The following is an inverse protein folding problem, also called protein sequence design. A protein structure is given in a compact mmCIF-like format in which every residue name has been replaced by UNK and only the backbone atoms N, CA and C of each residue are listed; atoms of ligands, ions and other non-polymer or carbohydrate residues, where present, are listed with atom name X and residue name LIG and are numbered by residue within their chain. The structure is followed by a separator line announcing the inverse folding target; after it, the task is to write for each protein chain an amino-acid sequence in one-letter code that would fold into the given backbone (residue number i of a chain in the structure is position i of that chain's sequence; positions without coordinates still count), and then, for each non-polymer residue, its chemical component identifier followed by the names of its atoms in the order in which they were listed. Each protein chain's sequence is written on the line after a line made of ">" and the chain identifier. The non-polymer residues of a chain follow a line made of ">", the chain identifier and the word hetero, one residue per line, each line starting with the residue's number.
data_IF_582208690066
#
_entry.id   IF_582208690066
#
_cell.length_a   1.000
_cell.length_b   1.000
_cell.length_c   1.000
_cell.angle_alpha   90.00
_cell.angle_beta   90.00
_cell.angle_gamma   90.00
#
_symmetry.space_group_name_H-M   'P 1'
#
loop_
_entity.id
_entity.type
_entity.pdbx_description
1 polymer ?
#
# COMPACT_ATOMS: atom_id res chain seq x y z
N UNK A 1 1.19 17.06 4.24
CA UNK A 1 0.53 16.63 3.17
C UNK A 1 0.26 15.88 2.28
N UNK A 2 1.51 15.33 1.77
CA UNK A 2 2.21 14.45 0.97
C UNK A 2 2.82 13.75 1.97
N UNK A 3 4.10 13.71 2.48
CA UNK A 3 4.36 12.61 3.43
C UNK A 3 3.39 12.38 4.67
N UNK A 4 2.74 13.07 4.76
CA UNK A 4 1.51 12.40 6.31
C UNK A 4 0.77 11.07 5.73
N UNK A 5 0.62 11.44 4.28
CA UNK A 5 -0.39 10.46 3.50
C UNK A 5 0.40 9.19 3.18
N UNK A 6 1.51 9.59 2.43
CA UNK A 6 2.40 8.54 2.50
C UNK A 6 2.82 7.63 3.88
N UNK A 7 3.26 8.45 4.91
CA UNK A 7 3.26 7.54 6.60
C UNK A 7 1.75 6.60 6.37
N UNK A 8 0.56 7.48 6.26
CA UNK A 8 -0.57 6.84 7.12
C UNK A 8 -0.67 5.38 6.16
N UNK A 9 -0.10 5.66 4.89
CA UNK A 9 -0.82 4.70 4.13
C UNK A 9 0.71 3.11 4.36
N UNK A 10 1.19 3.40 4.78
CA UNK A 10 3.27 2.88 4.95
C UNK A 10 2.87 1.74 6.29
N UNK A 11 2.22 2.92 7.17
CA UNK A 11 1.27 2.92 8.49
C UNK A 11 0.25 1.21 8.58
N UNK A 12 -1.10 1.63 7.64
CA UNK A 12 -1.46 0.79 6.85
C UNK A 12 -1.07 -0.53 6.99
N UNK A 13 0.05 -0.39 6.29
CA UNK A 13 0.32 -1.83 5.61
C UNK A 13 1.16 -2.63 6.86
N UNK A 14 1.95 -2.37 7.50
CA UNK A 14 2.18 -2.62 8.61
C UNK A 14 1.14 -3.02 9.67
N UNK A 15 0.22 -2.72 10.07
CA UNK A 15 -0.99 -2.56 10.76
C UNK A 15 -1.76 -4.05 9.96
N UNK A 16 -2.36 -3.60 9.18
CA UNK A 16 -2.97 -5.02 8.45
C UNK A 16 -2.03 -6.37 8.08
N UNK A 17 -0.55 -5.74 8.17
CA UNK A 17 0.73 -7.46 8.10
C UNK A 17 0.68 -7.40 6.51
N UNK A 18 0.18 -6.25 5.29
CA UNK A 18 0.76 -6.44 4.32
C UNK A 18 1.93 -6.61 3.65
N UNK A 19 3.15 -5.91 4.52
CA UNK A 19 4.11 -5.75 4.56
C UNK A 19 5.20 -5.38 6.26
N UNK A 20 6.38 -6.59 6.09
CA UNK A 20 6.60 -6.35 7.75
C UNK A 20 7.23 -5.17 7.92
N UNK A 21 6.99 -4.81 9.32
CA UNK A 21 7.44 -3.30 9.98
C UNK A 21 9.49 -2.99 9.00
N UNK A 22 10.05 -3.96 9.00
CA UNK A 22 11.54 -3.72 8.29
C UNK A 22 12.01 -3.59 7.16
N UNK A 23 9.88 -3.37 6.20
CA UNK A 23 10.17 -2.58 4.84
C UNK A 23 9.64 -1.13 5.23
N UNK A 24 9.22 -0.67 6.21
CA UNK A 24 8.81 0.56 6.60
C UNK A 24 9.49 1.27 5.06
N UNK A 25 10.75 1.49 5.49
CA UNK A 25 11.37 2.44 4.66
C UNK A 25 11.65 2.15 3.51
N UNK A 26 12.01 1.45 2.77
CA UNK A 26 11.68 0.22 1.53
C UNK A 26 10.21 0.58 1.04
N UNK A 27 9.18 0.92 1.42
CA UNK A 27 7.69 1.11 0.83
C UNK A 27 7.85 2.62 0.79
N UNK A 28 8.24 3.38 2.02
CA UNK A 28 8.01 4.66 1.88
C UNK A 28 9.03 5.16 0.76
N UNK A 29 10.18 4.49 0.41
CA UNK A 29 11.03 4.96 -0.88
C UNK A 29 10.23 4.96 -2.07
N UNK A 30 9.58 3.49 -2.48
CA UNK A 30 8.92 3.33 -3.20
C UNK A 30 7.40 4.38 -3.62
N UNK A 31 7.25 4.76 -2.29
CA UNK A 31 5.90 5.72 -2.66
C UNK A 31 5.99 6.84 -3.12
N UNK A 32 7.41 7.42 -2.79
CA UNK A 32 8.33 8.30 -2.62
C UNK A 32 8.71 8.53 -4.49
N UNK A 33 8.83 7.78 -4.98
CA UNK A 33 9.52 7.60 -6.48
C UNK A 33 7.91 7.25 -7.65
N UNK A 34 7.35 7.07 -6.81
CA UNK A 34 5.40 7.36 -7.75
C UNK A 34 5.26 8.71 -7.87
N UNK A 35 5.50 9.11 -6.46
CA UNK A 35 5.30 10.72 -6.72
C UNK A 35 6.25 11.83 -6.85
N UNK A 36 7.23 11.31 -7.98
CA UNK A 36 8.80 12.33 -7.77
C UNK A 36 9.12 13.07 -6.66
N UNK A 37 9.38 12.61 -5.54
CA UNK A 37 9.45 13.20 -4.58
C UNK A 37 10.95 12.92 -3.82
N UNK A 38 12.12 13.92 -4.15
CA UNK A 38 13.33 13.55 -3.80
C UNK A 38 13.54 13.11 -2.60
N UNK A 39 13.11 14.29 -1.34
CA UNK A 39 12.41 14.68 -0.25
C UNK A 39 11.53 14.49 0.95
N UNK A 40 11.89 13.46 2.12
CA UNK A 40 11.24 13.30 2.78
C UNK A 40 11.25 13.70 4.19
N UNK A 41 10.10 14.58 4.43
CA UNK A 41 10.15 14.32 6.17
C UNK A 41 9.25 13.54 7.01
N UNK A 42 9.73 12.60 7.56
CA UNK A 42 8.86 11.67 8.30
C UNK A 42 7.64 12.79 9.48
N UNK A 43 6.61 12.45 9.45
CA UNK A 43 6.00 12.79 10.51
C UNK A 43 6.15 12.69 12.10
N UNK A 44 5.91 13.50 12.92
CA UNK A 44 6.36 13.21 14.16
C UNK A 44 5.24 12.61 14.77
N UNK A 45 4.35 12.24 14.28
CA UNK A 45 2.82 12.04 14.89
C UNK A 45 3.25 10.20 14.46
N UNK A 46 2.19 9.61 15.50
CA UNK A 46 2.20 8.07 15.13
C UNK A 46 0.81 8.40 14.81
N UNK A 47 0.80 7.47 13.42
CA UNK A 47 -0.89 7.51 12.85
C UNK A 47 -1.55 5.74 13.50
N UNK A 48 -2.73 5.66 14.00
CA UNK A 48 -3.54 4.40 13.86
C UNK A 48 -4.92 4.42 13.42
N UNK A 49 -4.97 3.03 13.39
CA UNK A 49 -6.74 3.05 12.97
C UNK A 49 -6.46 3.49 11.51
N UNK A 50 -5.57 3.44 10.20
CA UNK A 50 -6.05 3.83 9.21
C UNK A 50 -7.13 3.47 8.58
N UNK A 51 -7.99 4.57 7.77
CA UNK A 51 -8.85 4.80 6.65
C UNK A 51 -8.32 4.31 5.94
N UNK A 52 -8.18 3.45 4.92
CA UNK A 52 -7.57 3.34 4.22
C UNK A 52 -7.75 4.06 2.37
N UNK A 53 -9.36 4.10 2.73
CA UNK A 53 -9.62 4.75 1.53
C UNK A 53 -10.02 6.61 1.33
N UNK A 54 -9.64 7.03 2.69
CA UNK A 54 -9.23 8.58 2.38
C UNK A 54 -7.86 8.94 2.50
N UNK A 55 -7.15 7.22 2.87
CA UNK A 55 -5.53 8.03 2.65
C UNK A 55 -5.20 7.91 1.18
N UNK A 56 -5.92 6.42 0.33
CA UNK A 56 -6.10 6.72 -1.02
C UNK A 56 -6.54 7.98 -1.59
N UNK A 57 -7.32 8.43 -0.99
CA UNK A 57 -8.48 9.75 -1.38
C UNK A 57 -7.27 10.50 -1.78
N UNK A 58 -6.63 11.13 -0.67
CA UNK A 58 -5.69 12.04 -0.25
C UNK A 58 -4.55 12.11 -1.19
N UNK A 59 -3.80 11.02 -1.45
CA UNK A 59 -3.04 10.55 -2.11
C UNK A 59 -3.20 10.95 -3.70
N UNK A 60 -4.38 10.11 -4.16
CA UNK A 60 -4.65 10.74 -5.65
C UNK A 60 -5.55 11.64 -6.24
N UNK A 61 -5.87 12.93 -5.01
CA UNK A 61 -6.05 14.00 -4.98
C UNK A 61 -4.56 14.89 -5.15
N UNK A 62 -3.42 14.24 -3.98
CA UNK A 62 -2.30 15.08 -4.66
C UNK A 62 -1.73 15.02 -6.17
N UNK A 63 -1.90 13.70 -6.69
CA UNK A 63 -1.15 13.42 -7.84
C UNK A 63 -2.15 14.15 -8.93
N UNK A 64 -3.36 13.87 -8.55
CA UNK A 64 -4.19 15.50 -9.53
C UNK A 64 -3.58 16.70 -9.69
N UNK A 65 -3.39 17.19 -8.47
CA UNK A 65 -3.40 18.12 -8.31
C UNK A 65 -1.97 18.96 -9.01
N UNK A 66 -1.25 18.10 -8.14
CA UNK A 66 0.54 18.16 -9.48
C UNK A 66 0.50 18.14 -10.81
N UNK A 67 -0.41 17.54 -11.04
CA UNK A 67 -0.50 16.68 -12.74
C UNK A 67 0.16 15.60 -13.29
N UNK A 68 0.20 14.52 -12.15
CA UNK A 68 1.16 13.61 -12.09
C UNK A 68 0.26 12.50 -13.55
N UNK A 69 -1.09 12.73 -12.92
CA UNK A 69 -2.46 11.91 -13.79
C UNK A 69 -3.76 13.22 -14.06
N UNK A 70 -4.23 12.19 -14.86
CA UNK A 70 -5.11 12.87 -15.35
C UNK A 70 -6.93 12.79 -14.36
N UNK A 71 -7.45 14.01 -14.10
CA UNK A 71 -8.82 13.49 -13.09
C UNK A 71 -9.94 12.44 -14.30
N UNK A 72 -9.24 11.40 -13.82
CA UNK A 72 -10.51 10.45 -14.50
C UNK A 72 -10.60 9.25 -13.96
N UNK A 73 -11.58 8.68 -13.73
CA UNK A 73 -11.80 7.06 -13.11
C UNK A 73 -10.77 6.35 -13.50
N UNK A 74 -10.52 6.17 -14.86
CA UNK A 74 -9.38 5.12 -15.31
C UNK A 74 -8.25 5.44 -14.69
N UNK A 75 -7.68 6.57 -14.86
CA UNK A 75 -6.12 7.27 -14.56
C UNK A 75 -6.46 6.79 -12.45
N UNK A 76 -7.19 7.63 -12.37
CA UNK A 76 -6.98 6.96 -10.72
C UNK A 76 -7.10 5.74 -10.17
N UNK A 77 -8.16 4.96 -11.12
CA UNK A 77 -7.54 3.47 -10.41
C UNK A 77 -6.33 2.66 -11.01
N UNK A 78 -6.03 3.29 -12.15
CA UNK A 78 -4.71 2.74 -12.31
C UNK A 78 -3.14 3.02 -11.72
N UNK A 79 -3.52 4.48 -10.97
CA UNK A 79 -2.88 5.05 -9.88
C UNK A 79 -2.65 4.71 -8.76
N UNK A 80 -4.16 4.45 -8.18
CA UNK A 80 -4.21 3.12 -7.03
C UNK A 80 -3.64 1.99 -7.34
N UNK A 81 -4.01 1.44 -7.54
CA UNK A 81 -3.12 0.10 -7.91
C UNK A 81 -2.15 0.45 -8.44
N UNK A 82 -0.80 1.10 -8.51
CA UNK A 82 0.11 1.44 -8.47
C UNK A 82 0.39 1.76 -6.81
N UNK A 83 -0.27 2.36 -6.32
CA UNK A 83 0.03 2.51 -4.97
C UNK A 83 0.01 1.82 -4.05
N UNK A 84 -0.92 0.69 -4.28
CA UNK A 84 -1.04 -0.52 -3.57
C UNK A 84 -0.30 -1.70 -4.23
N UNK A 85 0.19 -1.68 -5.14
CA UNK A 85 1.31 -2.41 -5.25
C UNK A 85 2.49 -2.30 -4.67
N UNK A 86 3.16 -1.21 -4.09
CA UNK A 86 4.27 -0.94 -3.42
C UNK A 86 3.92 -1.75 -1.92
N UNK A 87 2.88 -1.93 -1.37
CA UNK A 87 2.81 -2.59 -0.37
C UNK A 87 2.62 -4.13 -0.60
N UNK A 88 1.97 -4.46 -1.54
CA UNK A 88 1.70 -5.64 -2.14
C UNK A 88 3.48 -6.65 -2.55
N UNK A 89 3.50 -8.31 -2.08
CA UNK A 89 4.40 -9.05 -2.46
C UNK A 89 4.06 -9.85 -3.37
N UNK A 90 5.14 -10.12 -4.38
CA UNK A 90 4.95 -10.68 -5.69
C UNK A 90 3.56 -11.63 -5.75
N UNK A 91 3.26 -11.63 -7.16
CA UNK A 91 1.92 -12.66 -7.37
C UNK A 91 2.84 -14.52 -7.30
N UNK A 92 4.01 -14.30 -7.34
CA UNK A 92 4.74 -15.52 -7.46
C UNK A 92 4.73 -15.84 -5.67
N UNK A 93 5.01 -14.76 -4.96
CA UNK A 93 5.52 -15.37 -3.39
C UNK A 93 3.77 -15.40 -2.92
N UNK A 94 2.99 -14.48 -3.58
CA UNK A 94 1.86 -14.87 -2.98
C UNK A 94 1.29 -16.72 -3.47
N UNK A 95 1.47 -16.93 -4.41
CA UNK A 95 1.02 -18.31 -4.83
C UNK A 95 1.81 -19.16 -4.09
N UNK A 96 3.19 -18.92 -4.07
CA UNK A 96 4.34 -20.03 -3.22
C UNK A 96 3.47 -19.92 -2.12
N UNK A 97 3.37 -19.08 -1.65
CA UNK A 97 2.93 -19.25 -0.09
C UNK A 97 1.52 -19.78 0.33
N UNK A 98 0.73 -19.76 -0.61
CA UNK A 98 -0.76 -20.47 -0.37
C UNK A 98 -0.35 -21.98 -0.57
N UNK A 99 0.33 -22.49 -2.05
CA UNK A 99 0.49 -23.38 -2.04
C UNK A 99 1.19 -24.46 -0.87
N UNK A 100 2.30 -23.43 -0.45
CA UNK A 100 2.85 -24.14 0.96
C UNK A 100 1.79 -24.56 2.33
N UNK A 101 1.12 -23.38 2.28
CA UNK A 101 0.01 -23.56 3.32
C UNK A 101 -1.23 -24.70 3.00
N UNK A 102 -1.45 -24.51 1.84
CA UNK A 102 -2.75 -25.48 1.41
C UNK A 102 -2.22 -26.89 1.53
N UNK A 103 -0.52 -27.79 1.78
CA UNK A 103 -0.61 -28.81 1.54
C UNK A 103 -0.34 -28.83 3.07
N UNK A 104 -0.76 -28.08 4.04
CA UNK A 104 -0.74 -28.14 5.32
C UNK A 104 -1.77 -28.33 6.00
N UNK A 105 -3.12 -27.28 5.67
CA UNK A 105 -4.36 -27.25 5.81
C UNK A 105 -4.98 -26.70 4.44
N UNK A 106 -5.57 -27.35 4.26
CA UNK A 106 -6.47 -26.37 2.80
C UNK A 106 -7.35 -25.18 2.96
N UNK A 107 -8.25 -25.29 4.25
CA UNK A 107 -9.13 -24.97 4.55
C UNK A 107 -8.42 -23.69 4.96
N UNK A 108 -7.95 -23.59 5.95
CA UNK A 108 -6.83 -22.19 6.02
C UNK A 108 -6.64 -21.78 5.42
N UNK A 109 -5.86 -22.27 4.23
CA UNK A 109 -4.72 -21.75 3.31
C UNK A 109 -5.99 -20.56 2.16
N UNK A 110 -7.36 -21.25 2.05
CA UNK A 110 -8.27 -20.48 1.52
C UNK A 110 -9.25 -19.65 1.76
N UNK A 111 -9.04 -19.80 3.70
CA UNK A 111 -9.82 -18.89 3.61
C UNK A 111 -8.89 -17.19 4.32
N UNK A 112 -7.62 -17.48 4.58
CA UNK A 112 -6.33 -16.89 4.37
C UNK A 112 -6.27 -15.96 3.08
N UNK A 113 -6.67 -16.51 1.65
CA UNK A 113 -6.75 -15.98 0.36
C UNK A 113 -7.93 -15.12 0.32
N UNK A 114 -8.89 -15.37 0.41
CA UNK A 114 -10.19 -15.07 0.07
C UNK A 114 -11.23 -14.41 1.05
N UNK A 115 -10.75 -14.66 2.16
CA UNK A 115 -11.56 -13.42 3.11
C UNK A 115 -10.05 -12.79 3.78
N UNK A 116 -9.71 -11.74 3.62
CA UNK A 116 -8.64 -10.80 4.42
C UNK A 116 -9.77 -10.24 5.23
N UNK A 117 -9.52 -9.95 6.32
CA UNK A 117 -9.97 -9.30 7.77
C UNK A 117 -11.05 -8.36 7.08
#
# INVERSE_FOLDING_TARGET
>A
MLSESIAKLVQYGVETKLIPECERNYTTNLLLDVFYEDDYTAPEQEFQNIELEKVLDELLKEAIDRGLIEDSVVYKDLFDTRLMNCLMPRPAEVQTTFWKKYGENPKAACRRFYFKP
#
